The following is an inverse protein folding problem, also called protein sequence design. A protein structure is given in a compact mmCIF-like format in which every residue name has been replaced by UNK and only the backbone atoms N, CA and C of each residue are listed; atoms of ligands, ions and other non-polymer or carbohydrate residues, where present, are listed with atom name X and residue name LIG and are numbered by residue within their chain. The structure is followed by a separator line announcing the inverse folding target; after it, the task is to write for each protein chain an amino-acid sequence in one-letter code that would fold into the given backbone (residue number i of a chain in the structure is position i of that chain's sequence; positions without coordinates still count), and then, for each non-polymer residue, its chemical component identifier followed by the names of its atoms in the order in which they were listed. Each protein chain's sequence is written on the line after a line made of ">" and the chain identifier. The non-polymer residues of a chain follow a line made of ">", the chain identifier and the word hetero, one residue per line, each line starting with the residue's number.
data_IF_642312844127
#
_entry.id   IF_642312844127
#
_cell.length_a   1.000
_cell.length_b   1.000
_cell.length_c   1.000
_cell.angle_alpha   90.00
_cell.angle_beta   90.00
_cell.angle_gamma   90.00
#
_symmetry.space_group_name_H-M   'P 1'
#
loop_
_entity.id
_entity.type
_entity.pdbx_description
1 polymer ?
#
# COMPACT_ATOMS: atom_id res chain seq x y z
N UNK A 1 41.33 -5.32 -51.18
CA UNK A 1 39.69 -5.84 -51.14
C UNK A 1 39.45 -5.94 -49.29
N UNK A 2 40.57 -5.82 -48.82
CA UNK A 2 40.46 -5.93 -47.15
C UNK A 2 40.05 -4.56 -46.81
N UNK A 3 39.42 -3.24 -46.96
CA UNK A 3 39.30 -1.82 -46.80
C UNK A 3 37.85 -1.75 -46.89
N UNK A 4 37.30 -2.46 -48.15
CA UNK A 4 35.69 -2.23 -47.97
C UNK A 4 34.95 -3.48 -46.61
N UNK A 5 35.51 -4.36 -46.54
CA UNK A 5 35.09 -5.49 -45.52
C UNK A 5 35.23 -4.88 -44.05
N UNK A 6 35.77 -3.69 -43.44
CA UNK A 6 35.92 -3.00 -42.55
C UNK A 6 34.90 -2.41 -42.62
N UNK A 7 34.76 -0.95 -43.32
CA UNK A 7 33.57 -0.37 -43.66
C UNK A 7 32.20 -0.70 -42.87
N UNK A 8 32.20 -2.08 -43.77
CA UNK A 8 30.48 -2.37 -43.64
C UNK A 8 30.51 -3.41 -42.47
N UNK A 9 31.67 -3.44 -42.00
CA UNK A 9 31.51 -4.11 -40.83
C UNK A 9 31.17 -3.09 -39.40
N UNK A 10 31.70 -2.02 -39.53
CA UNK A 10 31.59 -0.87 -38.62
C UNK A 10 30.09 -0.16 -38.58
N UNK A 11 29.32 0.10 -39.96
CA UNK A 11 28.23 0.40 -40.53
C UNK A 11 27.30 -0.37 -39.70
N UNK A 12 27.10 -1.92 -39.69
CA UNK A 12 26.49 -3.18 -39.39
C UNK A 12 26.20 -3.15 -37.70
N UNK A 13 27.29 -2.43 -37.20
CA UNK A 13 27.81 -2.32 -35.44
C UNK A 13 26.98 -1.35 -35.22
N UNK A 14 27.11 -0.03 -36.10
CA UNK A 14 26.55 1.03 -35.23
C UNK A 14 24.91 1.24 -35.56
N UNK A 15 24.31 0.16 -36.39
CA UNK A 15 22.98 -0.09 -36.74
C UNK A 15 22.48 -0.61 -35.59
N UNK A 16 22.98 -1.70 -35.52
CA UNK A 16 22.71 -2.56 -34.51
C UNK A 16 22.79 -1.97 -32.86
N UNK A 17 23.60 -1.27 -32.42
CA UNK A 17 23.70 -0.17 -31.32
C UNK A 17 22.41 0.96 -31.10
N UNK A 18 22.30 1.53 -32.06
CA UNK A 18 20.96 2.76 -32.15
C UNK A 18 19.92 1.70 -32.23
N UNK A 19 19.27 -0.08 -32.64
CA UNK A 19 18.32 -0.30 -32.87
C UNK A 19 18.06 -0.57 -30.94
N UNK A 20 19.14 -1.10 -30.24
CA UNK A 20 19.01 -1.74 -29.00
C UNK A 20 18.95 -0.37 -27.90
N UNK A 21 19.76 0.80 -28.17
CA UNK A 21 18.92 2.12 -27.62
C UNK A 21 17.70 2.85 -27.74
N UNK A 22 17.15 2.50 -29.08
CA UNK A 22 15.77 2.67 -29.09
C UNK A 22 15.51 2.10 -28.22
N UNK A 23 15.14 0.41 -28.49
CA UNK A 23 14.48 -0.51 -27.43
C UNK A 23 14.63 -0.37 -26.15
N UNK A 24 15.98 0.47 -25.48
CA UNK A 24 15.95 0.85 -24.21
C UNK A 24 15.24 2.06 -23.92
N UNK A 25 14.90 2.71 -24.76
CA UNK A 25 14.25 3.97 -24.44
C UNK A 25 12.48 3.71 -24.35
N UNK A 26 12.22 2.98 -25.48
CA UNK A 26 10.81 2.40 -25.70
C UNK A 26 10.48 1.98 -24.05
N UNK A 27 11.31 0.42 -23.83
CA UNK A 27 10.80 -0.40 -22.68
C UNK A 27 10.74 0.96 -21.12
N UNK A 28 11.83 1.61 -21.17
CA UNK A 28 12.13 2.60 -19.72
C UNK A 28 10.56 3.66 -20.40
N UNK A 29 10.07 3.92 -21.13
CA UNK A 29 8.32 4.81 -21.15
C UNK A 29 7.59 3.86 -20.62
N UNK A 30 7.60 2.26 -21.31
CA UNK A 30 6.57 1.70 -21.09
C UNK A 30 6.45 1.47 -19.48
N UNK A 31 7.59 0.93 -18.74
CA UNK A 31 8.09 0.83 -17.78
C UNK A 31 7.25 2.00 -16.43
N UNK A 32 7.75 3.43 -17.06
CA UNK A 32 7.19 4.38 -16.57
C UNK A 32 5.57 4.14 -16.43
N UNK A 33 4.84 4.13 -17.16
CA UNK A 33 3.48 4.26 -18.23
C UNK A 33 2.57 3.10 -17.09
N UNK A 34 3.67 1.80 -16.93
CA UNK A 34 3.00 0.65 -16.10
C UNK A 34 2.77 1.00 -14.79
N UNK A 35 3.59 1.82 -14.20
CA UNK A 35 4.53 1.73 -12.87
C UNK A 35 3.29 3.05 -12.66
N UNK A 36 2.95 4.04 -13.10
CA UNK A 36 2.11 4.96 -13.12
C UNK A 36 0.59 4.78 -12.79
N UNK A 37 0.08 3.92 -14.02
CA UNK A 37 -0.79 3.19 -13.68
C UNK A 37 -1.08 2.15 -12.49
N UNK A 38 -0.21 1.23 -12.01
CA UNK A 38 -0.73 0.34 -11.08
C UNK A 38 -1.20 -0.54 -11.28
N UNK A 39 -1.49 -1.34 -10.44
CA UNK A 39 -2.72 -2.95 -10.06
C UNK A 39 -3.42 -2.46 -9.03
N UNK A 40 -5.06 -2.66 -9.09
CA UNK A 40 -5.33 -2.85 -7.89
C UNK A 40 -5.51 -4.24 -7.59
N UNK A 41 -5.53 -4.42 -6.29
CA UNK A 41 -6.12 -5.97 -5.95
C UNK A 41 -7.14 -5.88 -4.38
N UNK A 42 -8.11 -6.63 -5.01
CA UNK A 42 -9.40 -6.42 -4.31
C UNK A 42 -9.92 -7.33 -3.65
N UNK A 43 -10.58 -7.44 -2.33
CA UNK A 43 -10.93 -8.26 -1.49
C UNK A 43 -11.47 -8.08 -0.50
N UNK A 44 -12.36 -9.45 0.17
CA UNK A 44 -13.65 -8.99 1.04
C UNK A 44 -13.35 -10.03 2.52
N UNK A 45 -13.41 -9.57 3.56
CA UNK A 45 -13.37 -10.03 4.34
C UNK A 45 -14.95 -10.00 5.32
N UNK A 46 -15.70 -11.27 5.40
CA UNK A 46 -16.82 -11.22 5.93
C UNK A 46 -17.13 -11.86 7.21
N UNK A 47 -18.31 -11.70 7.60
CA UNK A 47 -18.37 -12.25 9.62
C UNK A 47 -17.67 -11.90 10.43
N UNK A 48 -17.00 -10.81 10.38
CA UNK A 48 -15.64 -10.07 11.51
C UNK A 48 -16.74 -9.41 12.60
N UNK A 49 -16.37 -10.61 13.69
CA UNK A 49 -17.02 -10.69 14.74
C UNK A 49 -17.03 -9.02 15.30
N UNK A 50 -17.82 -8.22 15.90
CA UNK A 50 -17.93 -6.99 16.29
C UNK A 50 -17.84 -7.52 17.68
N UNK A 51 -16.96 -7.59 18.42
CA UNK A 51 -16.99 -7.40 20.30
C UNK A 51 -17.61 -6.31 20.73
N UNK A 52 -18.67 -6.63 22.16
CA UNK A 52 -19.52 -5.65 22.42
C UNK A 52 -19.33 -5.00 23.41
N UNK A 53 -18.08 -4.22 23.58
CA UNK A 53 -17.71 -3.21 24.23
C UNK A 53 -17.41 -1.78 24.19
N UNK A 54 -18.40 -1.04 24.80
CA UNK A 54 -18.71 0.33 24.31
C UNK A 54 -17.13 1.36 24.19
N UNK A 55 -17.08 1.66 23.37
CA UNK A 55 -15.57 3.07 22.96
C UNK A 55 -13.90 2.37 23.05
N UNK A 56 -14.18 0.67 22.63
CA UNK A 56 -13.17 0.27 22.69
C UNK A 56 -13.13 -0.60 21.29
N UNK A 57 -11.96 -0.38 21.33
CA UNK A 57 -11.07 -1.12 19.45
C UNK A 57 -10.66 -2.18 19.64
N UNK A 58 -11.10 -3.56 18.67
CA UNK A 58 -10.76 -4.58 18.87
C UNK A 58 -9.78 -4.95 17.72
N UNK A 59 -8.77 -5.65 17.74
CA UNK A 59 -7.76 -5.95 16.68
C UNK A 59 -8.18 -7.12 16.28
N UNK A 60 -7.77 -7.46 14.59
CA UNK A 60 -7.52 -8.24 14.11
C UNK A 60 -6.59 -9.24 14.60
N UNK A 61 -6.40 -10.53 14.66
CA UNK A 61 -5.53 -11.43 14.94
C UNK A 61 -4.64 -11.51 14.24
N UNK A 62 -4.56 -11.43 12.66
CA UNK A 62 -3.60 -11.53 11.59
C UNK A 62 -3.06 -9.95 11.16
N UNK A 63 -1.83 -9.53 10.99
CA UNK A 63 -1.31 -8.31 10.64
C UNK A 63 -1.97 -7.98 9.07
N UNK A 64 -2.08 -6.58 8.61
CA UNK A 64 -2.25 -5.98 7.41
C UNK A 64 -1.26 -6.81 6.56
N UNK A 65 -1.49 -7.00 5.18
CA UNK A 65 -0.31 -7.28 4.25
C UNK A 65 0.63 -6.31 4.27
N UNK A 66 1.72 -6.65 4.34
CA UNK A 66 3.71 -6.02 4.34
C UNK A 66 3.42 -5.30 3.00
N UNK A 67 4.15 -4.70 2.93
CA UNK A 67 4.73 -3.73 2.11
C UNK A 67 6.16 -4.36 1.64
N UNK A 68 6.80 -4.93 1.41
CA UNK A 68 8.48 -5.89 1.41
C UNK A 68 8.65 -5.10 0.46
N UNK A 69 8.68 -4.18 -0.34
CA UNK A 69 9.10 -3.80 -1.28
C UNK A 69 9.10 -2.27 -1.37
N UNK A 70 8.82 -1.27 -0.49
CA UNK A 70 8.05 0.17 0.14
C UNK A 70 9.18 1.32 -0.74
N UNK A 71 10.28 0.54 -1.17
CA UNK A 71 11.47 1.45 -1.82
C UNK A 71 11.00 1.40 -3.15
N UNK A 72 10.61 0.44 -4.21
CA UNK A 72 10.44 -0.18 -5.15
C UNK A 72 8.74 0.34 -5.66
N UNK A 73 7.56 0.04 -4.36
CA UNK A 73 6.45 -0.29 -4.40
C UNK A 73 5.83 0.71 -3.68
N UNK A 74 5.10 1.77 -4.45
CA UNK A 74 3.77 1.99 -2.81
C UNK A 74 2.55 1.47 -3.28
N UNK A 75 2.38 0.99 -1.53
CA UNK A 75 1.22 0.41 -1.65
C UNK A 75 0.10 1.47 -0.66
N UNK A 76 -1.40 1.45 -1.61
CA UNK A 76 -2.12 2.54 -0.77
C UNK A 76 -3.66 1.31 -0.20
N UNK A 77 -4.01 1.42 0.94
CA UNK A 77 -4.72 0.29 1.28
C UNK A 77 -6.30 1.11 1.46
N UNK A 78 -7.33 1.30 0.82
CA UNK A 78 -8.80 1.19 0.97
C UNK A 78 -9.33 0.36 1.88
N UNK A 79 -9.87 0.54 2.65
CA UNK A 79 -10.62 -0.37 3.38
C UNK A 79 -12.25 0.41 3.43
N UNK A 80 -13.30 -0.17 3.10
CA UNK A 80 -14.59 0.04 3.24
C UNK A 80 -15.28 -0.80 3.88
N UNK A 81 -16.75 -0.50 4.73
CA UNK A 81 -17.37 -2.03 5.23
C UNK A 81 -18.75 -1.32 4.91
N UNK A 82 -20.00 -2.07 5.48
CA UNK A 82 -21.03 -1.86 5.13
C UNK A 82 -22.19 -1.23 6.80
N UNK A 83 -21.49 -0.78 7.41
CA UNK A 83 -21.88 0.22 8.31
C UNK A 83 -21.51 1.40 9.08
N UNK A 84 -22.43 1.87 9.58
CA UNK A 84 -22.05 3.41 10.30
C UNK A 84 -22.27 3.84 11.52
N UNK A 85 -22.32 2.57 12.26
CA UNK A 85 -22.05 2.36 13.56
C UNK A 85 -20.82 2.16 14.66
N UNK A 86 -19.80 1.63 13.34
CA UNK A 86 -18.94 1.69 13.61
C UNK A 86 -17.61 2.34 13.17
N UNK A 87 -16.60 2.81 14.36
CA UNK A 87 -15.28 3.19 13.39
C UNK A 87 -14.02 1.88 13.40
N UNK A 88 -13.00 2.17 12.02
CA UNK A 88 -12.19 1.31 11.79
C UNK A 88 -10.46 2.39 12.13
N UNK A 89 -9.95 1.68 12.42
CA UNK A 89 -8.72 2.27 12.87
C UNK A 89 -7.48 1.41 12.54
N UNK A 90 -6.08 2.06 12.06
CA UNK A 90 -4.88 1.09 12.16
C UNK A 90 -3.91 1.67 12.98
N UNK A 91 -3.58 0.72 13.51
CA UNK A 91 -2.60 1.22 14.70
C UNK A 91 -1.07 0.15 14.41
N UNK A 92 0.24 0.80 14.70
CA UNK A 92 1.43 -0.45 14.76
C UNK A 92 1.17 -1.89 15.61
N UNK A 93 1.83 -2.78 15.52
CA UNK A 93 2.35 -3.61 16.31
C UNK A 93 2.58 -3.28 17.71
N UNK A 94 2.93 -2.37 18.44
CA UNK A 94 3.10 -1.86 20.41
C UNK A 94 2.01 -1.46 20.61
N UNK A 95 0.60 -0.38 19.84
CA UNK A 95 -0.08 0.06 20.22
C UNK A 95 -1.11 -1.29 20.25
N UNK A 96 -0.87 -2.44 19.49
CA UNK A 96 -2.15 -3.67 19.64
C UNK A 96 -1.65 -4.41 20.33
N UNK A 97 -0.27 -4.34 20.89
CA UNK A 97 0.26 -5.21 21.88
C UNK A 97 -0.09 -4.27 23.46
N UNK A 98 0.28 -3.30 23.31
CA UNK A 98 -0.20 -2.50 24.49
C UNK A 98 -2.08 -2.16 24.80
N UNK A 99 -2.79 -2.88 24.02
CA UNK A 99 -4.50 -2.71 24.29
C UNK A 99 -4.33 -4.27 24.58
N UNK A 100 -3.95 -5.40 23.69
CA UNK A 100 -4.07 -6.78 24.55
C UNK A 100 -3.90 -7.07 25.96
N UNK A 101 -2.45 -6.07 26.30
CA UNK A 101 -2.12 -6.04 27.65
C UNK A 101 -2.74 -5.84 28.84
N UNK A 102 -4.36 -4.52 28.00
CA UNK A 102 -4.95 -3.74 28.82
C UNK A 102 -6.50 -4.82 28.99
N UNK A 103 -6.78 -5.03 30.37
CA UNK A 103 -8.56 -5.85 30.52
C UNK A 103 -9.01 -5.17 30.49
N UNK A 104 -10.40 -5.44 29.83
CA UNK A 104 -11.32 -4.41 29.47
C UNK A 104 -12.00 -3.80 30.34
N UNK A 105 -11.84 -4.40 32.05
CA UNK A 105 -11.97 -3.75 32.56
C UNK A 105 -11.21 -2.53 33.24
N UNK A 106 -10.28 -2.04 32.55
CA UNK A 106 -9.08 -1.27 32.82
C UNK A 106 -9.20 -0.05 31.62
N UNK A 107 -9.96 -0.26 30.51
CA UNK A 107 -10.11 0.50 29.44
C UNK A 107 -11.07 1.62 29.98
N UNK A 108 -11.26 2.58 31.04
CA UNK A 108 -11.48 3.50 30.72
C UNK A 108 -11.78 5.03 29.76
N UNK A 109 -12.47 5.34 29.00
CA UNK A 109 -12.29 6.86 27.91
C UNK A 109 -12.03 7.75 29.15
N UNK A 110 -12.32 7.43 29.76
CA UNK A 110 -12.61 8.92 30.83
C UNK A 110 -11.24 8.82 31.50
N UNK A 111 -10.55 8.20 31.54
CA UNK A 111 -8.93 7.53 32.60
C UNK A 111 -7.75 7.58 31.52
N UNK A 112 -8.49 6.69 30.12
CA UNK A 112 -7.44 6.93 29.44
C UNK A 112 -7.59 7.02 27.71
N UNK A 113 -6.95 7.49 27.21
CA UNK A 113 -7.44 7.22 25.65
C UNK A 113 -7.23 6.47 25.01
N UNK A 114 -6.41 5.48 25.81
CA UNK A 114 -5.68 4.47 25.31
C UNK A 114 -6.58 3.34 24.10
N UNK A 115 -6.66 2.87 23.10
CA UNK A 115 -6.92 1.65 22.44
C UNK A 115 -8.61 2.43 22.54
N UNK A 116 -8.97 3.81 22.18
CA UNK A 116 -10.05 3.97 21.94
C UNK A 116 -10.09 4.64 20.27
N UNK A 117 -11.19 5.52 20.14
CA UNK A 117 -11.13 6.33 18.83
C UNK A 117 -10.64 7.44 18.87
N UNK A 118 -9.89 7.76 20.21
CA UNK A 118 -9.67 9.23 20.14
C UNK A 118 -7.95 9.35 20.90
N UNK A 119 -7.60 7.64 20.34
CA UNK A 119 -5.96 7.69 20.82
C UNK A 119 -5.56 8.54 19.72
N UNK A 120 -4.17 9.11 20.23
CA UNK A 120 -2.49 9.72 19.72
C UNK A 120 -2.22 8.96 18.94
N UNK A 121 -2.53 7.73 19.08
CA UNK A 121 -1.07 6.45 18.14
C UNK A 121 -2.08 5.93 17.25
N UNK A 122 -3.07 5.99 17.27
CA UNK A 122 -3.67 5.85 15.46
C UNK A 122 -2.75 6.65 14.44
N UNK A 123 -2.42 5.82 13.43
CA UNK A 123 -1.81 5.99 12.46
C UNK A 123 -3.06 6.36 11.14
N UNK A 124 -4.08 5.87 11.26
CA UNK A 124 -5.18 5.74 10.23
C UNK A 124 -6.51 5.38 10.97
N UNK A 125 -7.81 6.52 10.46
CA UNK A 125 -9.15 6.67 11.22
C UNK A 125 -10.13 6.69 10.21
N UNK A 126 -10.95 6.10 10.26
CA UNK A 126 -12.13 6.50 9.38
C UNK A 126 -13.64 5.98 10.07
N UNK A 127 -14.48 6.85 10.09
CA UNK A 127 -15.91 6.91 10.76
C UNK A 127 -17.36 6.52 10.10
N UNK A 128 -17.03 6.90 8.64
CA UNK A 128 -18.02 6.78 7.58
C UNK A 128 -17.38 5.31 6.61
N UNK A 129 -18.14 3.93 6.66
CA UNK A 129 -17.84 2.87 6.18
C UNK A 129 -18.12 3.55 4.31
N UNK A 130 -18.83 4.69 4.04
CA UNK A 130 -18.94 4.33 2.49
C UNK A 130 -18.00 5.63 2.14
N UNK A 131 -17.80 6.47 2.75
CA UNK A 131 -16.15 7.11 2.19
C UNK A 131 -14.89 6.01 2.11
N UNK A 132 -14.93 5.18 3.68
CA UNK A 132 -13.82 4.71 3.68
C UNK A 132 -12.67 4.73 4.77
N UNK A 133 -11.55 4.22 4.79
CA UNK A 133 -10.51 4.58 5.23
C UNK A 133 -9.03 4.61 4.45
N UNK A 134 -8.55 5.22 3.84
CA UNK A 134 -7.33 5.24 2.88
C UNK A 134 -6.17 5.69 3.67
N UNK A 135 -5.42 4.69 3.99
CA UNK A 135 -3.92 4.73 4.33
C UNK A 135 -3.12 3.89 3.01
N UNK A 136 -1.96 4.94 3.13
CA UNK A 136 -0.51 4.81 2.47
C UNK A 136 -0.14 3.64 3.11
N UNK A 137 0.32 2.59 2.82
CA UNK A 137 1.27 1.15 3.28
C UNK A 137 2.40 1.74 3.85
N UNK A 138 2.81 1.79 4.94
CA UNK A 138 4.36 1.97 5.08
C UNK A 138 5.24 0.67 5.67
N UNK A 139 6.53 0.73 5.60
CA UNK A 139 7.34 -0.12 6.67
C UNK A 139 7.22 -0.92 7.35
N UNK A 140 6.08 -1.77 8.11
CA UNK A 140 6.37 -2.67 9.64
C UNK A 140 5.36 -3.46 9.93
N UNK A 141 4.92 -3.56 10.81
CA UNK A 141 3.72 -4.72 11.14
C UNK A 141 2.31 -3.58 11.53
N UNK A 142 1.22 -3.95 11.28
CA UNK A 142 -0.04 -2.67 11.30
C UNK A 142 -1.36 -3.78 11.64
N UNK A 143 -2.00 -3.18 11.97
CA UNK A 143 -3.28 -4.21 12.35
C UNK A 143 -4.51 -3.38 12.32
N UNK A 144 -6.05 -3.75 11.27
CA UNK A 144 -6.94 -3.11 11.39
C UNK A 144 -7.39 -3.61 12.88
N UNK A 145 -8.25 -2.36 13.42
CA UNK A 145 -9.03 -2.76 14.49
C UNK A 145 -10.50 -2.09 14.32
N UNK A 146 -11.52 -2.61 14.89
CA UNK A 146 -12.80 -1.92 14.84
C UNK A 146 -13.24 -1.65 16.13
N UNK A 147 -14.46 -1.02 16.49
CA UNK A 147 -14.61 -0.58 17.72
C UNK A 147 -15.99 1.06 17.30
N UNK A 148 -16.65 0.95 18.70
CA UNK A 148 -18.01 1.65 18.37
C UNK A 148 -17.77 3.22 19.19
N UNK A 149 -18.39 4.27 19.04
CA UNK A 149 -18.46 5.36 19.39
C UNK A 149 -19.48 5.20 20.91
N UNK A 150 -20.34 4.47 21.22
CA UNK A 150 -21.61 4.92 22.32
C UNK A 150 -21.84 3.76 22.75
N UNK A 151 -22.69 3.81 23.86
CA UNK A 151 -23.30 2.59 24.52
C UNK A 151 -24.41 1.64 24.14
N UNK A 152 -24.54 1.67 22.63
CA UNK A 152 -25.73 1.22 22.08
C UNK A 152 -25.08 0.11 21.23
N UNK A 153 -24.93 -1.21 21.73
CA UNK A 153 -24.41 -2.59 21.21
C UNK A 153 -25.27 -2.17 19.78
N UNK A 154 -24.90 -2.49 18.57
CA UNK A 154 -25.20 -2.28 17.36
C UNK A 154 -25.91 -3.85 17.13
N UNK A 155 -27.50 -4.22 16.25
CA UNK A 155 -28.23 -5.45 16.17
C UNK A 155 -27.00 -5.83 15.13
N UNK A 156 -27.01 -7.52 15.01
CA UNK A 156 -25.62 -7.79 14.04
C UNK A 156 -24.87 -7.80 14.26
N UNK A 157 -23.80 -8.95 14.65
CA UNK A 157 -22.54 -9.59 15.26
C UNK A 157 -21.98 -9.74 14.04
N UNK A 158 -22.00 -9.21 12.34
CA UNK A 158 -20.82 -9.13 11.42
C UNK A 158 -21.14 -8.23 10.65
N UNK A 159 -19.82 -7.49 10.51
CA UNK A 159 -19.73 -6.58 9.56
C UNK A 159 -18.92 -7.39 8.38
N UNK A 160 -19.26 -6.68 7.16
CA UNK A 160 -18.62 -7.10 5.94
C UNK A 160 -17.43 -6.14 5.41
N UNK A 161 -16.43 -6.62 5.12
CA UNK A 161 -15.20 -5.21 5.11
C UNK A 161 -14.67 -5.45 3.70
N UNK A 162 -14.72 -4.93 2.57
CA UNK A 162 -13.99 -4.81 1.75
C UNK A 162 -12.92 -4.10 1.28
N UNK A 163 -11.52 -4.47 1.33
CA UNK A 163 -10.43 -3.65 0.60
C UNK A 163 -9.68 -3.71 -0.06
N UNK A 164 -9.40 -2.74 -0.96
CA UNK A 164 -8.52 -2.65 -2.07
C UNK A 164 -6.93 -1.99 -1.95
N UNK A 165 -6.21 -2.58 -2.39
CA UNK A 165 -4.81 -2.39 -2.11
C UNK A 165 -4.50 -2.46 -3.59
N UNK A 166 -4.14 -0.36 -3.95
CA UNK A 166 -3.69 -0.07 -5.02
C UNK A 166 -2.05 0.00 -4.75
N UNK A 167 -1.06 -0.59 -5.84
CA UNK A 167 0.12 -0.74 -6.25
C UNK A 167 0.61 0.09 -7.00
N UNK A 168 1.46 0.72 -6.98
CA UNK A 168 2.22 1.63 -8.06
C UNK A 168 3.20 1.61 -7.90
N UNK A 169 4.30 2.31 -8.59
CA UNK A 169 6.04 2.23 -8.84
C UNK A 169 6.14 3.27 -7.58
N UNK A 170 7.21 3.08 -6.67
CA UNK A 170 7.92 4.04 -5.99
C UNK A 170 8.80 4.93 -6.65
N UNK A 171 9.50 5.54 -5.80
CA UNK A 171 10.46 6.23 -6.67
C UNK A 171 11.81 6.07 -6.98
N UNK A 172 12.35 4.80 -6.35
CA UNK A 172 13.11 3.69 -6.50
C UNK A 172 12.93 3.21 -8.01
N UNK A 173 12.54 3.02 -8.37
CA UNK A 173 11.77 2.42 -9.40
C UNK A 173 11.68 3.31 -10.73
N UNK A 174 11.19 4.42 -10.30
CA UNK A 174 11.35 5.83 -11.24
C UNK A 174 12.69 6.24 -11.69
N UNK A 175 13.15 6.19 -10.58
CA UNK A 175 14.69 6.83 -11.07
C UNK A 175 15.00 5.36 -12.25
N UNK A 176 15.34 3.55 -11.55
CA UNK A 176 15.66 3.32 -12.37
C UNK A 176 15.35 3.08 -13.88
N UNK A 177 13.68 3.49 -13.95
CA UNK A 177 13.14 3.64 -15.46
C UNK A 177 14.02 4.88 -16.26
N UNK A 178 14.04 5.71 -14.90
CA UNK A 178 15.25 7.15 -15.56
C UNK A 178 15.94 6.44 -16.26
N UNK A 179 17.32 5.68 -15.53
CA UNK A 179 18.32 5.88 -15.96
C UNK A 179 18.43 4.65 -16.92
N UNK A 180 17.82 3.84 -17.43
CA UNK A 180 17.90 3.23 -18.16
C UNK A 180 17.21 3.75 -19.22
N UNK A 181 15.95 4.58 -19.58
CA UNK A 181 15.86 5.43 -20.49
C UNK A 181 17.50 6.70 -21.21
N UNK A 182 17.98 6.97 -20.16
CA UNK A 182 19.08 7.97 -20.52
C UNK A 182 20.08 6.89 -21.10
N UNK A 183 20.37 6.12 -20.70
CA UNK A 183 21.66 4.81 -20.90
C UNK A 183 21.07 4.33 -22.23
N UNK A 184 19.70 4.27 -22.58
CA UNK A 184 19.70 3.76 -23.85
C UNK A 184 19.55 4.96 -24.49
N UNK A 185 19.27 6.06 -24.38
CA UNK A 185 19.28 7.33 -25.32
C UNK A 185 21.14 7.48 -25.84
N UNK A 186 22.00 7.87 -24.58
CA UNK A 186 23.61 7.90 -24.62
C UNK A 186 23.87 6.67 -25.97
N UNK A 187 23.68 4.86 -25.30
CA UNK A 187 23.85 4.24 -26.48
C UNK A 187 23.41 4.26 -27.77
N UNK A 188 22.01 5.15 -28.29
CA UNK A 188 21.90 5.21 -29.62
C UNK A 188 22.69 6.28 -30.40
N UNK A 189 23.87 6.93 -29.55
CA UNK A 189 24.53 8.71 -29.97
C UNK A 189 25.91 7.80 -29.87
N UNK A 190 26.22 6.78 -28.95
CA UNK A 190 27.75 6.12 -29.24
C UNK A 190 27.93 5.56 -31.15
N UNK A 191 28.62 5.87 -31.57
CA UNK A 191 29.01 5.63 -32.70
C UNK A 191 30.25 5.01 -32.83
#
# INVERSE_FOLDING_TARGET
>A
MRIARSNERGGIIMRKQQKIGYGMVVVAVLLGLVGTVGFVLEGQVNDVPTPNVPERTFFGDEPLPENGLTAFVSASLTLTWDRDDIYVVIVDEDERNACDATPPALSNPALSKACTPYDGDIIASGTDGSEGLTWDVEAGVYFAGIGTFGDSLPEGTEVNMNYEVHLRAGFVAYFLFALLGMAGFAYTRME
#
